data_IF_951780583969
#
_entry.id   IF_951780583969
#
_cell.length_a   1.000
_cell.length_b   1.000
_cell.length_c   1.000
_cell.angle_alpha   90.00
_cell.angle_beta   90.00
_cell.angle_gamma   90.00
#
_symmetry.space_group_name_H-M   'P 1'
#
loop_
_entity.id
_entity.type
_entity.pdbx_description
1 polymer ?
#
# COMPACT_ATOMS: atom_id res chain seq x y z
N UNK A 1 -9.11 -56.46 8.51
CA UNK A 1 -9.19 -56.03 7.16
C UNK A 1 -8.75 -54.86 7.12
N UNK A 2 -8.08 -54.69 6.22
CA UNK A 2 -7.55 -53.24 6.03
C UNK A 2 -8.20 -52.30 5.08
N UNK A 3 -9.31 -51.90 5.29
CA UNK A 3 -10.31 -50.98 4.49
C UNK A 3 -9.39 -50.16 3.98
N UNK A 4 -8.10 -49.47 4.44
CA UNK A 4 -7.63 -48.44 3.46
C UNK A 4 -7.24 -48.94 2.18
N UNK A 5 -6.50 -50.06 2.55
CA UNK A 5 -5.78 -50.86 1.51
C UNK A 5 -6.88 -51.11 -0.17
N UNK A 6 -8.10 -51.01 0.39
CA UNK A 6 -8.92 -51.48 -1.05
C UNK A 6 -9.79 -50.20 -1.52
N UNK A 7 -9.09 -48.67 -1.05
CA UNK A 7 -9.49 -47.59 -1.69
C UNK A 7 -9.33 -47.23 -2.83
N UNK A 8 -9.85 -46.89 -4.17
CA UNK A 8 -9.29 -46.28 -5.17
C UNK A 8 -8.67 -44.97 -5.41
N UNK A 9 -7.75 -44.98 -6.72
CA UNK A 9 -6.87 -43.73 -6.35
C UNK A 9 -7.73 -42.37 -6.31
N UNK A 10 -8.49 -42.31 -7.37
CA UNK A 10 -10.17 -41.37 -7.16
C UNK A 10 -10.34 -41.07 -5.36
N UNK A 11 -10.94 -41.97 -4.76
CA UNK A 11 -11.18 -41.70 -3.10
C UNK A 11 -9.70 -41.09 -2.46
N UNK A 12 -8.65 -41.73 -2.80
CA UNK A 12 -7.34 -40.94 -2.67
C UNK A 12 -7.41 -39.56 -2.64
N UNK A 13 -7.36 -39.29 -3.40
CA UNK A 13 -7.72 -37.79 -4.53
C UNK A 13 -8.76 -36.83 -3.44
N UNK A 14 -9.67 -37.41 -3.58
CA UNK A 14 -10.64 -36.67 -2.83
C UNK A 14 -10.56 -36.23 -1.28
N UNK A 15 -9.69 -37.63 -0.88
CA UNK A 15 -9.73 -37.38 0.78
C UNK A 15 -8.85 -36.22 0.76
N UNK A 16 -7.51 -36.26 0.26
CA UNK A 16 -6.19 -35.49 0.22
C UNK A 16 -6.69 -34.01 -0.32
N UNK A 17 -7.58 -34.18 -1.09
CA UNK A 17 -8.09 -32.59 -1.06
C UNK A 17 -8.70 -31.61 -0.53
N UNK A 18 -9.65 -32.59 0.07
CA UNK A 18 -10.73 -32.18 1.38
C UNK A 18 -9.37 -31.90 2.43
N UNK A 19 -8.93 -32.77 3.09
CA UNK A 19 -7.74 -32.51 4.13
C UNK A 19 -7.12 -31.39 3.63
N UNK A 20 -6.59 -30.94 2.57
CA UNK A 20 -5.85 -29.74 1.86
C UNK A 20 -6.56 -28.73 2.15
N UNK A 21 -7.99 -28.78 1.86
CA UNK A 21 -8.91 -27.58 1.76
C UNK A 21 -9.44 -27.50 3.44
N UNK A 22 -9.24 -28.39 4.02
CA UNK A 22 -9.69 -27.86 5.71
C UNK A 22 -8.57 -27.39 6.43
N UNK A 23 -6.93 -27.54 6.05
CA UNK A 23 -5.93 -26.71 6.40
C UNK A 23 -6.06 -25.35 5.65
N UNK A 24 -6.30 -25.16 4.81
CA UNK A 24 -6.53 -23.65 4.07
C UNK A 24 -7.59 -22.68 4.87
N UNK A 25 -8.29 -23.55 4.98
CA UNK A 25 -9.64 -22.73 5.87
C UNK A 25 -9.10 -22.74 7.31
N UNK A 26 -8.38 -23.40 7.87
CA UNK A 26 -8.10 -22.96 9.15
C UNK A 26 -7.17 -22.15 9.30
N UNK A 27 -5.92 -22.12 8.48
CA UNK A 27 -5.05 -21.27 8.41
C UNK A 27 -5.53 -19.77 8.10
N UNK A 28 -6.37 -19.62 7.00
CA UNK A 28 -7.11 -18.59 6.42
C UNK A 28 -7.53 -17.61 7.62
N UNK A 29 -8.34 -18.47 8.32
CA UNK A 29 -9.33 -17.53 9.23
C UNK A 29 -8.35 -17.63 10.79
N UNK A 30 -7.10 -18.15 10.86
CA UNK A 30 -6.13 -18.15 12.08
C UNK A 30 -5.85 -16.72 12.39
N UNK A 31 -5.65 -15.97 11.84
CA UNK A 31 -4.98 -14.66 11.87
C UNK A 31 -6.12 -14.01 12.09
N UNK A 32 -7.32 -13.68 11.25
CA UNK A 32 -8.63 -13.34 12.24
C UNK A 32 -9.38 -13.41 13.16
N UNK A 33 -9.27 -14.78 13.28
CA UNK A 33 -9.59 -15.25 14.71
C UNK A 33 -8.38 -14.94 16.25
N UNK A 34 -7.82 -14.95 15.98
CA UNK A 34 -6.46 -14.63 17.19
C UNK A 34 -7.06 -13.02 17.15
N UNK A 35 -6.60 -12.26 16.05
CA UNK A 35 -7.37 -10.50 16.25
C UNK A 35 -8.17 -10.14 16.83
N UNK A 36 -9.24 -11.31 16.60
CA UNK A 36 -10.80 -11.17 17.43
C UNK A 36 -10.93 -11.71 18.41
N UNK A 37 -9.46 -12.40 18.99
CA UNK A 37 -9.89 -12.90 20.45
C UNK A 37 -8.42 -11.92 21.36
N UNK A 38 -7.91 -11.65 20.54
CA UNK A 38 -6.70 -10.71 21.34
C UNK A 38 -7.36 -9.47 21.67
N UNK A 39 -8.36 -8.70 20.58
CA UNK A 39 -8.76 -8.02 21.14
C UNK A 39 -10.31 -7.29 20.75
N UNK A 40 -11.50 -7.75 21.79
CA UNK A 40 -12.89 -8.18 22.26
C UNK A 40 -13.43 -6.86 21.43
N UNK A 41 -12.60 -5.97 22.04
CA UNK A 41 -13.71 -4.71 22.03
C UNK A 41 -13.14 -3.54 20.32
N UNK A 42 -13.43 -3.45 19.32
CA UNK A 42 -12.99 -2.73 18.49
C UNK A 42 -12.64 -2.10 18.60
N UNK A 43 -12.80 -1.21 19.47
CA UNK A 43 -12.46 0.11 20.13
C UNK A 43 -10.97 0.49 20.43
N UNK A 44 -10.82 -0.58 21.29
CA UNK A 44 -9.29 -0.32 21.67
C UNK A 44 -8.46 -0.32 20.86
N UNK A 45 -8.47 -0.34 19.31
CA UNK A 45 -7.50 0.14 17.90
C UNK A 45 -7.62 1.06 17.65
N UNK A 46 -8.88 2.14 18.09
CA UNK A 46 -8.55 4.01 17.89
C UNK A 46 -8.11 4.56 19.01
N UNK A 47 -7.67 3.68 20.11
CA UNK A 47 -6.90 4.05 21.09
C UNK A 47 -5.12 3.58 20.93
N UNK A 48 -4.65 2.95 20.58
CA UNK A 48 -3.66 2.25 20.93
C UNK A 48 -3.02 2.20 19.61
N UNK A 49 -1.57 3.11 19.11
CA UNK A 49 -1.19 3.04 18.00
C UNK A 49 -0.45 1.42 17.45
N UNK A 50 -0.39 0.90 18.26
CA UNK A 50 0.83 -0.37 18.46
C UNK A 50 0.03 -1.64 17.95
N UNK A 51 -1.91 -1.43 17.84
CA UNK A 51 -2.73 -2.57 18.01
C UNK A 51 -3.06 -2.13 16.68
N UNK A 52 -3.29 -0.70 16.61
CA UNK A 52 -3.58 0.18 14.62
C UNK A 52 -2.32 -0.39 13.52
N UNK A 53 -1.24 -0.15 14.57
CA UNK A 53 0.17 -0.43 13.12
C UNK A 53 -0.09 -2.45 13.43
N UNK A 54 -0.44 -2.74 14.38
CA UNK A 54 0.14 -4.62 14.31
C UNK A 54 -1.12 -5.02 13.32
N UNK A 55 -2.69 -4.33 13.38
CA UNK A 55 -3.89 -4.93 12.71
C UNK A 55 -3.16 -4.21 11.17
N UNK A 56 -2.95 -2.89 10.90
CA UNK A 56 -2.53 -2.58 9.38
C UNK A 56 -1.97 -3.87 8.82
N UNK A 57 -0.56 -3.77 9.52
CA UNK A 57 0.42 -4.76 8.70
C UNK A 57 -0.08 -6.27 8.48
N UNK A 58 -0.37 -6.44 9.34
CA UNK A 58 -1.35 -8.11 9.18
C UNK A 58 -2.47 -8.19 7.73
N UNK A 59 -3.03 -6.93 7.57
CA UNK A 59 -3.75 -6.50 6.31
C UNK A 59 -2.74 -6.07 5.12
N UNK A 60 -2.42 -4.87 5.69
CA UNK A 60 -1.21 -4.36 3.94
C UNK A 60 -0.29 -5.38 3.48
N UNK A 61 0.42 -5.68 4.45
CA UNK A 61 1.74 -7.01 4.25
C UNK A 61 1.83 -8.03 4.61
N UNK A 62 0.71 -8.43 4.98
CA UNK A 62 0.41 -10.22 5.32
C UNK A 62 -0.63 -11.27 4.53
N UNK A 63 -1.62 -10.41 4.50
CA UNK A 63 -3.37 -10.99 4.21
C UNK A 63 -3.51 -10.39 2.71
N UNK A 64 -3.51 -9.17 2.27
CA UNK A 64 -3.83 -8.57 0.81
C UNK A 64 -3.13 -7.61 0.80
N UNK A 65 -1.78 -7.86 0.67
CA UNK A 65 -0.58 -7.30 0.41
C UNK A 65 -0.61 -6.42 -1.27
N UNK A 66 -1.05 -7.42 -2.08
CA UNK A 66 -1.12 -6.83 -3.82
C UNK A 66 -2.46 -5.88 -3.80
N UNK A 67 -3.37 -6.81 -3.21
CA UNK A 67 -4.19 -5.09 -3.27
C UNK A 67 -4.19 -4.24 -2.87
N UNK A 68 -4.10 -4.07 -1.71
CA UNK A 68 -3.69 -2.95 -0.76
C UNK A 68 -2.87 -2.48 -1.50
N UNK A 69 -1.23 -2.71 -1.56
CA UNK A 69 -0.59 -1.92 -2.18
C UNK A 69 -0.97 -1.22 -3.59
N UNK A 70 -1.83 -2.01 -4.40
CA UNK A 70 -2.62 -1.39 -5.64
C UNK A 70 -3.64 -0.11 -5.28
N UNK A 71 -4.37 -0.46 -4.28
CA UNK A 71 -5.39 0.24 -4.05
C UNK A 71 -4.91 1.93 -3.78
N UNK A 72 -3.66 2.05 -2.81
CA UNK A 72 -3.11 3.08 -2.74
C UNK A 72 -2.36 3.60 -3.75
N UNK A 73 -2.25 2.98 -4.37
CA UNK A 73 -1.59 3.69 -5.83
C UNK A 73 -2.55 4.33 -6.58
N UNK A 74 -3.63 3.05 -6.25
CA UNK A 74 -4.90 3.88 -7.18
C UNK A 74 -5.53 5.26 -6.89
N UNK A 75 -5.74 4.98 -5.00
CA UNK A 75 -6.09 6.37 -4.42
C UNK A 75 -5.21 7.73 -5.07
N UNK A 76 -3.66 7.33 -5.03
CA UNK A 76 -3.10 8.58 -5.44
C UNK A 76 -3.52 9.05 -7.05
N UNK A 77 -3.82 7.97 -7.89
CA UNK A 77 -4.32 8.02 -9.51
C UNK A 77 -5.59 9.01 -9.26
N UNK A 78 -6.33 8.52 -8.19
CA UNK A 78 -8.03 8.73 -8.00
C UNK A 78 -7.61 10.47 -7.86
N UNK A 79 -6.89 10.84 -7.26
CA UNK A 79 -6.84 12.76 -6.98
C UNK A 79 -6.37 13.71 -8.67
N UNK A 80 -5.95 12.98 -9.37
CA UNK A 80 -6.10 13.47 -10.30
C UNK A 80 -7.30 13.91 -11.35
N UNK A 81 -8.67 13.22 -10.71
CA UNK A 81 -9.83 13.86 -10.90
C UNK A 81 -9.65 15.48 -10.12
N UNK A 82 -9.40 15.67 -9.33
CA UNK A 82 -9.18 17.19 -9.02
C UNK A 82 -8.73 18.37 -9.90
N UNK A 83 -8.99 19.40 -10.34
CA UNK A 83 -8.45 20.10 -11.14
C UNK A 83 -7.03 20.88 -10.54
N UNK A 84 -7.32 21.19 -8.69
CA UNK A 84 -6.16 21.58 -8.13
C UNK A 84 -5.05 20.72 -7.93
N UNK A 85 -5.26 19.86 -7.87
CA UNK A 85 -3.71 18.55 -7.40
C UNK A 85 -4.06 18.35 -9.14
N UNK A 86 -4.44 17.88 -10.27
CA UNK A 86 -3.61 17.51 -11.17
C UNK A 86 -2.97 18.63 -12.18
N UNK A 87 -3.59 20.42 -12.21
CA UNK A 87 -2.68 21.04 -12.26
C UNK A 87 -1.35 21.40 -11.64
N UNK A 88 -1.78 21.24 -10.10
CA UNK A 88 0.00 21.70 -9.52
C UNK A 88 0.93 20.22 -9.93
N UNK A 89 0.19 18.70 -10.30
CA UNK A 89 1.21 17.78 -10.78
C UNK A 89 1.97 18.25 -11.82
N UNK A 90 0.65 18.40 -13.14
CA UNK A 90 1.38 18.98 -14.42
C UNK A 90 2.35 19.88 -14.42
N UNK A 91 2.40 20.95 -13.35
CA UNK A 91 3.20 22.33 -13.08
C UNK A 91 4.45 21.36 -12.38
N UNK A 92 4.50 20.85 -11.91
CA UNK A 92 5.97 19.79 -11.08
C UNK A 92 6.54 18.94 -12.57
N UNK A 93 6.23 19.03 -13.14
CA UNK A 93 6.87 18.44 -14.61
C UNK A 93 6.93 16.21 -14.30
N UNK A 94 6.87 16.04 -12.97
CA UNK A 94 7.89 14.97 -12.26
C UNK A 94 6.71 13.84 -12.98
N UNK A 95 5.86 13.65 -12.99
CA UNK A 95 4.68 12.72 -13.78
C UNK A 95 5.12 12.30 -14.91
N UNK A 96 5.37 13.53 -16.04
CA UNK A 96 5.89 13.80 -17.61
C UNK A 96 7.27 13.41 -17.38
N UNK A 97 8.32 13.53 -16.69
CA UNK A 97 9.70 13.12 -17.09
C UNK A 97 10.69 12.31 -16.21
N UNK A 98 9.83 11.81 -15.04
CA UNK A 98 10.29 10.91 -14.25
C UNK A 98 9.62 9.87 -13.42
N UNK A 99 8.30 9.81 -13.70
CA UNK A 99 7.63 9.32 -13.73
C UNK A 99 7.75 7.68 -12.72
N UNK A 100 8.57 7.29 -12.68
CA UNK A 100 9.20 5.92 -12.66
C UNK A 100 9.73 6.16 -10.97
N UNK A 101 10.88 7.20 -11.10
CA UNK A 101 12.04 7.49 -10.25
C UNK A 101 10.69 8.30 -9.04
N UNK A 102 9.66 9.00 -9.32
CA UNK A 102 7.95 9.67 -8.30
C UNK A 102 7.69 8.67 -7.64
N UNK A 103 7.67 7.44 -8.40
CA UNK A 103 6.36 6.41 -8.19
C UNK A 103 7.61 5.32 -7.09
N UNK A 104 8.67 5.14 -7.18
CA UNK A 104 9.75 4.46 -6.21
C UNK A 104 9.86 5.32 -4.95
N UNK A 105 10.26 6.99 -5.23
CA UNK A 105 10.32 7.79 -4.32
C UNK A 105 9.03 7.63 -3.32
N UNK A 106 8.01 7.40 -3.36
CA UNK A 106 6.83 7.86 -2.72
C UNK A 106 6.38 6.31 -2.53
N UNK A 107 6.46 5.30 -2.99
CA UNK A 107 6.46 3.96 -2.55
C UNK A 107 7.11 3.53 -1.20
N UNK A 108 8.83 4.22 -1.33
CA UNK A 108 9.60 4.20 -0.41
C UNK A 108 9.33 5.09 0.60
N UNK A 109 9.17 6.18 0.63
CA UNK A 109 8.40 6.56 1.67
C UNK A 109 7.08 6.52 2.47
N UNK A 110 5.77 5.88 1.78
CA UNK A 110 5.28 5.19 2.06
C UNK A 110 5.24 3.97 2.97
N UNK A 111 6.29 3.10 2.16
CA UNK A 111 6.91 1.92 3.39
C UNK A 111 7.57 2.39 4.21
N UNK A 112 8.37 3.05 4.43
CA UNK A 112 9.13 3.67 5.60
C UNK A 112 8.27 4.16 6.65
N UNK A 113 7.37 4.93 6.24
CA UNK A 113 6.24 5.63 7.82
C UNK A 113 5.36 4.16 8.23
N UNK A 114 5.23 3.17 7.56
CA UNK A 114 4.26 2.26 7.89
C UNK A 114 4.95 0.95 8.05
N UNK A 115 5.81 0.37 8.06
CA UNK A 115 6.20 -0.93 8.04
C UNK A 115 7.44 -0.92 9.20
N UNK A 116 7.63 -0.64 10.29
CA UNK A 116 8.35 -0.52 11.18
C UNK A 116 8.13 -1.85 12.21
N UNK A 117 6.28 -1.81 12.23
CA UNK A 117 5.89 -3.04 13.28
C UNK A 117 6.64 -4.48 11.78
N UNK A 118 5.63 -4.42 10.92
CA UNK A 118 6.24 -5.69 10.17
C UNK A 118 7.81 -5.88 10.02
N UNK A 119 8.32 -4.98 9.67
CA UNK A 119 10.32 -5.06 9.72
C UNK A 119 10.73 -5.74 10.81
N UNK A 120 9.95 -5.07 11.88
CA UNK A 120 10.30 -6.01 13.11
C UNK A 120 10.06 -7.64 13.26
N UNK A 121 9.03 -7.51 13.09
CA UNK A 121 7.95 -9.01 13.43
C UNK A 121 8.97 -10.12 11.65
N UNK A 122 8.85 -9.61 10.80
CA UNK A 122 9.89 -10.64 9.79
C UNK A 122 11.22 -10.39 10.70
N UNK A 123 11.95 -10.08 11.46
CA UNK A 123 13.51 -10.10 11.70
C UNK A 123 13.39 -11.26 12.84
N UNK A 124 12.27 -10.80 13.79
CA UNK A 124 11.79 -12.05 15.07
C UNK A 124 12.08 -13.34 13.96
N UNK A 125 11.04 -13.42 13.38
CA UNK A 125 10.12 -14.40 12.91
C UNK A 125 11.30 -15.47 11.76
N UNK A 126 12.94 -14.53 11.56
CA UNK A 126 13.85 -15.02 10.89
C UNK A 126 15.01 -15.37 11.91
N UNK A 127 14.40 -15.76 13.38
CA UNK A 127 15.14 -16.36 14.15
C UNK A 127 16.63 -15.08 15.10
N UNK A 128 16.03 -13.89 14.53
CA UNK A 128 17.18 -13.17 15.26
C UNK A 128 16.28 -12.14 16.28
N UNK A 129 17.78 -11.80 17.29
CA UNK A 129 16.91 -11.15 18.11
C UNK A 129 16.77 -9.32 17.56
N UNK A 130 16.17 -8.63 18.04
CA UNK A 130 16.17 -7.20 17.99
C UNK A 130 16.56 -6.39 19.81
N UNK A 131 17.49 -5.67 19.33
CA UNK A 131 17.17 -4.48 20.59
C UNK A 131 16.46 -3.64 20.77
N UNK A 132 16.22 -3.14 22.21
CA UNK A 132 15.48 -1.66 21.89
C UNK A 132 16.34 -0.44 21.07
N UNK A 133 17.30 -0.58 20.98
CA UNK A 133 18.14 0.03 19.94
C UNK A 133 17.38 0.12 18.59
N UNK A 134 17.79 -1.11 18.14
CA UNK A 134 17.47 -1.65 16.74
C UNK A 134 15.80 -0.94 16.67
N UNK A 135 14.96 -1.68 17.90
CA UNK A 135 13.72 -1.73 17.69
C UNK A 135 13.27 -0.02 17.73
N UNK A 136 13.53 0.86 18.52
CA UNK A 136 13.82 2.55 18.18
C UNK A 136 14.19 3.07 17.56
N UNK A 137 15.09 2.26 16.63
CA UNK A 137 15.68 2.99 15.24
C UNK A 137 14.00 2.67 13.82
N UNK A 138 13.53 1.91 13.89
CA UNK A 138 12.36 1.03 12.95
C UNK A 138 11.94 2.46 12.96
N UNK A 139 11.32 3.01 14.22
CA UNK A 139 10.47 3.82 14.47
C UNK A 139 11.01 5.15 14.21
N UNK A 140 11.92 5.72 14.65
CA UNK A 140 12.63 6.92 14.36
C UNK A 140 12.60 6.70 12.44
N UNK A 141 12.80 5.61 11.79
CA UNK A 141 12.57 5.77 10.36
C UNK A 141 11.66 6.09 9.92
N UNK A 142 10.50 5.66 10.56
CA UNK A 142 8.94 5.96 10.46
C UNK A 142 8.90 7.61 10.62
N UNK A 143 9.56 8.44 11.71
CA UNK A 143 9.12 9.79 11.54
C UNK A 143 10.28 10.54 10.70
N UNK A 144 11.21 10.30 10.66
CA UNK A 144 11.88 10.51 9.35
C UNK A 144 10.76 10.45 8.35
N UNK A 145 10.66 10.13 7.54
CA UNK A 145 9.71 9.82 5.99
C UNK A 145 8.90 10.45 6.32
N UNK A 146 8.00 10.75 7.39
CA UNK A 146 7.01 11.89 7.93
C UNK A 146 7.41 13.35 7.82
N UNK A 147 9.11 13.51 8.33
CA UNK A 147 9.24 14.79 8.32
C UNK A 147 9.59 15.11 6.63
N UNK A 148 10.52 14.21 5.64
CA UNK A 148 10.77 14.43 4.81
C UNK A 148 9.42 14.59 3.86
N UNK A 149 8.47 13.86 3.60
CA UNK A 149 7.11 14.23 3.09
C UNK A 149 6.56 15.48 3.51
N UNK A 150 6.93 15.54 4.40
CA UNK A 150 5.94 17.41 5.26
C UNK A 150 7.30 18.73 4.20
N UNK A 151 8.70 18.37 4.83
CA UNK A 151 9.41 19.18 3.33
C UNK A 151 9.15 19.68 2.02
N UNK A 152 8.80 18.14 1.10
CA UNK A 152 8.78 17.83 -0.58
C UNK A 152 7.43 18.85 0.12
N UNK A 153 6.66 18.42 0.45
CA UNK A 153 4.85 19.09 0.44
C UNK A 153 4.60 20.87 0.72
N UNK A 154 5.68 21.11 1.75
CA UNK A 154 5.86 22.31 2.02
C UNK A 154 6.37 23.26 1.36
N UNK A 155 6.83 23.05 0.29
CA UNK A 155 7.31 23.65 -1.28
C UNK A 155 6.02 23.88 -2.34
N UNK A 156 4.73 23.31 -2.06
CA UNK A 156 3.70 23.92 -2.82
C UNK A 156 2.55 24.05 -1.70
N UNK A 157 2.12 24.72 -2.47
CA UNK A 157 0.56 25.57 -1.66
C UNK A 157 -0.60 24.31 -2.16
N UNK A 158 -0.33 23.46 -1.25
CA UNK A 158 -1.30 22.02 -1.43
C UNK A 158 -2.96 22.89 -1.03
N UNK A 159 -3.96 22.89 -0.48
CA UNK A 159 -5.26 23.19 -0.06
C UNK A 159 -5.05 22.36 1.02
N UNK A 160 -5.61 22.69 1.96
CA UNK A 160 -5.80 21.33 3.15
C UNK A 160 -7.04 20.57 2.62
N UNK A 161 -7.92 21.29 1.92
CA UNK A 161 -9.00 20.00 1.66
C UNK A 161 -8.16 18.99 0.24
N UNK A 162 -7.63 19.62 -0.30
CA UNK A 162 -6.58 18.21 -1.19
C UNK A 162 -5.69 17.20 -0.02
N UNK A 163 -5.08 17.87 0.82
CA UNK A 163 -4.39 16.72 1.95
C UNK A 163 -5.39 15.54 2.45
N UNK A 164 -7.02 16.51 2.88
CA UNK A 164 -7.68 15.51 3.58
C UNK A 164 -8.64 14.23 2.82
N UNK A 165 -8.94 14.85 1.43
CA UNK A 165 -8.87 14.52 0.82
C UNK A 165 -8.18 13.09 0.15
N UNK A 166 -6.99 13.31 -0.13
CA UNK A 166 -5.54 12.16 -0.31
C UNK A 166 -5.72 11.37 0.51
N UNK A 167 -5.96 11.99 2.34
CA UNK A 167 -5.98 10.86 3.13
C UNK A 167 -6.77 10.19 3.16
N UNK A 168 -8.57 10.38 2.99
CA UNK A 168 -9.33 9.77 2.98
C UNK A 168 -9.65 8.89 1.65
N UNK A 169 -9.15 8.80 0.79
CA UNK A 169 -9.07 7.75 -0.38
C UNK A 169 -7.90 6.57 0.28
N UNK A 170 -6.95 6.93 1.46
CA UNK A 170 -6.36 6.18 1.60
C UNK A 170 -6.79 4.78 2.95
N UNK A 171 -7.93 5.55 3.36
CA UNK A 171 -8.96 4.93 4.23
C UNK A 171 -10.07 4.15 3.73
N UNK A 172 -10.64 4.83 2.12
CA UNK A 172 -11.68 4.47 2.02
C UNK A 172 -11.29 3.10 0.65
N UNK A 173 -10.44 3.80 -0.05
CA UNK A 173 -10.08 2.32 -1.40
C UNK A 173 -9.80 1.58 -1.02
N UNK A 174 -8.76 1.24 0.26
CA UNK A 174 -8.10 -0.46 0.18
C UNK A 174 -9.60 -0.72 1.13
N UNK A 175 -10.65 -0.08 1.58
CA UNK A 175 -11.75 -0.50 2.32
C UNK A 175 -12.32 -1.29 1.68
N UNK A 176 -12.55 -0.53 0.20
CA UNK A 176 -13.24 -1.12 -1.05
C UNK A 176 -13.18 -2.27 -1.67
N UNK A 177 -11.78 -2.07 -2.12
CA UNK A 177 -11.04 -3.11 -2.89
C UNK A 177 -10.75 -4.45 -2.21
N UNK A 178 -10.77 -4.31 -1.15
CA UNK A 178 -10.76 -5.15 -0.42
C UNK A 178 -11.74 -6.47 -0.79
N UNK A 179 -12.97 -5.38 0.12
CA UNK A 179 -14.21 -6.23 0.20
C UNK A 179 -14.65 -6.54 -1.32
N UNK A 180 -14.13 -5.43 -2.35
CA UNK A 180 -14.86 -6.22 -3.68
C UNK A 180 -13.97 -6.69 -4.42
N UNK A 181 -12.58 -7.21 -3.88
CA UNK A 181 -12.12 -7.96 -4.53
C UNK A 181 -11.22 -8.98 -4.12
N UNK A 182 -11.06 -9.22 -2.88
CA UNK A 182 -10.57 -10.34 -1.80
C UNK A 182 -11.40 -11.48 -1.73
N UNK A 183 -10.54 -12.39 -0.89
CA UNK A 183 -11.10 -13.67 -0.53
C UNK A 183 -12.86 -13.41 0.82
N UNK A 184 -12.83 -12.04 1.34
CA UNK A 184 -13.04 -11.72 2.44
C UNK A 184 -13.41 -10.76 2.60
N UNK A 185 -14.43 -10.03 3.39
CA UNK A 185 -14.35 -8.81 4.01
C UNK A 185 -13.38 -8.58 5.11
N UNK A 186 -13.30 -7.07 5.47
CA UNK A 186 -12.72 -6.57 6.78
C UNK A 186 -13.75 -6.59 7.43
N UNK A 187 -12.87 -6.79 8.90
CA UNK A 187 -13.13 -6.97 10.23
C UNK A 187 -13.42 -5.14 10.59
N UNK A 188 -14.08 -4.67 11.40
CA UNK A 188 -14.14 -3.66 11.99
C UNK A 188 -13.23 -2.81 12.91
N UNK A 189 -12.51 -4.46 13.44
CA UNK A 189 -10.85 -4.07 13.78
C UNK A 189 -10.04 -3.33 13.06
N UNK A 190 -10.14 -4.31 11.42
CA UNK A 190 -8.93 -3.65 10.74
C UNK A 190 -9.48 -2.16 9.81
N UNK A 191 -10.48 -2.11 9.77
CA UNK A 191 -11.30 -0.47 9.53
C UNK A 191 -10.57 0.47 10.06
N UNK A 192 -11.02 0.46 11.64
CA UNK A 192 -10.01 0.68 12.56
C UNK A 192 -8.97 1.03 12.92
N UNK A 193 -8.06 0.25 12.35
CA UNK A 193 -6.71 -0.03 12.09
C UNK A 193 -6.30 0.73 11.24
N UNK A 194 -6.80 0.67 9.77
CA UNK A 194 -6.61 1.62 8.77
C UNK A 194 -7.28 2.71 9.05
N UNK A 195 -8.21 3.04 9.84
CA UNK A 195 -8.35 4.88 10.10
C UNK A 195 -7.17 5.31 11.04
N UNK A 196 -7.12 4.81 12.07
CA UNK A 196 -5.68 5.29 13.14
C UNK A 196 -4.58 5.48 12.76
N UNK A 197 -4.37 4.06 11.82
CA UNK A 197 -2.92 5.08 11.22
C UNK A 197 -2.51 6.01 10.43
N UNK A 198 -3.58 5.96 9.41
CA UNK A 198 -3.58 7.49 8.23
C UNK A 198 -4.06 8.59 9.39
N UNK A 199 -4.96 8.55 10.04
CA UNK A 199 -4.93 9.78 11.39
C UNK A 199 -3.83 10.55 11.60
N UNK A 200 -3.36 9.35 12.56
CA UNK A 200 -2.64 9.47 13.15
C UNK A 200 -1.13 10.59 12.55
N UNK A 201 -1.11 9.53 10.91
CA UNK A 201 0.07 10.23 10.19
C UNK A 201 -0.69 11.69 9.40
N UNK A 202 -1.62 12.03 9.23
CA UNK A 202 -2.29 12.98 8.95
C UNK A 202 -1.96 14.14 9.85
N UNK A 203 -2.42 13.87 11.06
CA UNK A 203 -1.70 14.42 12.36
C UNK A 203 -0.30 15.16 12.22
N UNK A 204 0.47 14.20 12.13
CA UNK A 204 2.13 14.66 11.94
C UNK A 204 2.49 14.87 10.86
N UNK A 205 1.34 15.35 9.77
CA UNK A 205 1.43 15.99 8.51
C UNK A 205 1.15 17.30 8.73
N UNK A 206 0.63 17.64 10.08
CA UNK A 206 0.14 19.13 10.38
C UNK A 206 -1.04 19.68 9.14
N UNK A 207 -1.93 18.62 8.91
CA UNK A 207 -2.69 18.32 8.39
C UNK A 207 -4.01 19.22 9.20
N UNK A 208 -5.12 20.18 9.07
CA UNK A 208 -5.95 20.23 9.94
C UNK A 208 -7.56 19.71 9.37
N UNK A 209 -8.40 20.00 9.99
CA UNK A 209 -9.95 19.62 10.27
C UNK A 209 -10.06 18.49 9.86
N UNK A 210 -9.01 17.39 10.12
CA UNK A 210 -9.19 15.98 9.84
C UNK A 210 -10.54 15.52 10.44
N UNK A 211 -11.25 14.97 9.79
CA UNK A 211 -12.77 14.25 11.03
C UNK A 211 -12.18 13.27 11.21
N UNK A 212 -12.45 12.94 12.46
CA UNK A 212 -11.81 12.26 14.23
C UNK A 212 -12.32 10.60 13.89
N UNK A 213 -13.74 10.32 12.83
CA UNK A 213 -14.34 9.01 12.52
C UNK A 213 -14.08 8.59 11.22
N UNK A 214 -14.53 7.08 11.25
CA UNK A 214 -14.45 6.59 9.50
C UNK A 214 -15.39 7.19 9.36
N UNK A 215 -16.60 7.07 10.12
CA UNK A 215 -17.55 7.60 8.65
C UNK A 215 -17.68 9.16 8.24
N UNK A 216 -16.70 10.19 9.17
CA UNK A 216 -16.52 11.04 9.42
C UNK A 216 -15.92 11.94 7.76
N UNK A 217 -14.60 10.81 8.13
CA UNK A 217 -14.05 10.76 6.57
C UNK A 217 -14.40 10.48 5.53
N UNK A 218 -15.10 9.49 5.61
CA UNK A 218 -15.78 9.26 4.41
C UNK A 218 -16.81 10.14 3.94
N UNK A 219 -17.65 10.36 4.60
CA UNK A 219 -18.95 11.46 4.28
C UNK A 219 -18.14 12.97 4.01
N UNK A 220 -16.78 13.53 4.39
CA UNK A 220 -15.84 14.30 3.80
C UNK A 220 -15.59 14.26 2.41
N UNK A 221 -14.92 12.95 2.28
CA UNK A 221 -14.71 12.57 0.96
C UNK A 221 -15.78 12.88 -0.09
N UNK A 222 -16.91 11.93 0.05
CA UNK A 222 -18.20 12.11 -0.91
C UNK A 222 -18.53 13.83 -0.86
N UNK A 223 -18.45 14.39 0.10
CA UNK A 223 -19.05 15.56 -0.25
C UNK A 223 -17.88 16.66 -0.95
N UNK A 224 -16.62 16.31 -0.58
CA UNK A 224 -15.67 16.69 -1.22
C UNK A 224 -15.64 16.36 -3.14
N UNK A 225 -15.70 15.21 -3.10
CA UNK A 225 -16.18 14.57 -4.62
C UNK A 225 -17.24 14.86 -5.44
N UNK A 226 -18.03 15.09 -5.03
CA UNK A 226 -19.51 15.76 -5.12
C UNK A 226 -19.00 17.27 -6.07
N UNK A 227 -18.34 18.36 -4.97
CA UNK A 227 -17.89 19.67 -5.06
C UNK A 227 -16.72 19.95 -5.98
N UNK A 228 -15.96 19.09 -6.03
CA UNK A 228 -14.46 19.40 -6.28
C UNK A 228 -14.06 18.51 -7.42
N UNK A 229 -14.76 17.52 -8.18
CA UNK A 229 -14.39 16.37 -9.40
C UNK A 229 -14.80 17.26 -10.26
N UNK A 230 -14.08 17.45 -11.35
CA UNK A 230 -14.26 18.11 -12.48
C UNK A 230 -13.58 18.04 -13.80
N UNK A 231 -14.39 17.48 -14.92
CA UNK A 231 -13.14 18.04 -16.00
C UNK A 231 -12.09 18.98 -16.13
N UNK A 232 -10.65 18.40 -16.60
CA UNK A 232 -9.92 19.56 -16.99
C UNK A 232 -8.93 19.06 -17.73
N UNK A 233 -8.49 19.98 -18.44
CA UNK A 233 -7.45 18.84 -19.82
C UNK A 233 -5.93 18.51 -18.51
N UNK A 234 -5.95 19.16 -17.66
CA UNK A 234 -4.50 18.80 -16.70
C UNK A 234 -5.21 16.97 -16.44
N UNK A 235 -6.39 16.76 -16.50
CA UNK A 235 -6.62 15.01 -15.47
C UNK A 235 -5.67 14.38 -16.19
N UNK A 236 -6.05 14.12 -17.24
CA UNK A 236 -5.73 13.28 -18.50
C UNK A 236 -4.17 13.13 -18.80
N UNK A 237 -3.93 14.38 -18.75
CA UNK A 237 -2.64 14.84 -19.24
C UNK A 237 -1.25 14.08 -17.97
N UNK A 238 -1.98 14.58 -16.54
CA UNK A 238 -1.09 13.50 -15.55
C UNK A 238 -1.31 11.86 -15.96
N UNK A 239 -2.41 11.99 -15.75
CA UNK A 239 -2.81 10.38 -15.69
C UNK A 239 -2.19 9.42 -16.57
N UNK A 240 -2.38 9.66 -18.16
CA UNK A 240 -1.51 9.01 -18.97
C UNK A 240 0.01 8.32 -18.99
N UNK A 241 0.51 9.32 -18.69
CA UNK A 241 2.43 9.18 -18.18
C UNK A 241 2.32 8.07 -17.13
N UNK A 242 0.98 8.51 -15.64
CA UNK A 242 1.11 7.35 -14.70
C UNK A 242 0.84 6.08 -15.35
N UNK A 243 -0.59 6.14 -16.02
CA UNK A 243 -0.80 4.68 -16.44
C UNK A 243 0.29 3.94 -16.96
N UNK A 244 0.83 4.81 -18.23
CA UNK A 244 2.01 3.74 -19.11
C UNK A 244 3.34 3.55 -18.34
N UNK A 245 3.77 4.65 -17.02
CA UNK A 245 4.51 4.06 -16.03
C UNK A 245 4.33 2.52 -15.19
N UNK A 246 2.69 2.49 -15.13
CA UNK A 246 2.74 1.60 -13.85
C UNK A 246 2.49 0.46 -14.94
N UNK A 247 1.90 0.22 -16.40
CA UNK A 247 2.11 -0.27 -17.31
C UNK A 247 3.21 -1.36 -17.33
N UNK A 248 4.64 -0.36 -17.30
CA UNK A 248 6.04 -1.21 -17.45
C UNK A 248 6.08 -2.76 -16.73
N UNK A 249 5.54 -2.89 -15.69
CA UNK A 249 5.73 -4.07 -15.00
C UNK A 249 4.95 -5.21 -16.39
N UNK A 250 4.26 -5.24 -16.74
CA UNK A 250 3.42 -6.14 -18.20
C UNK A 250 4.20 -6.40 -19.38
N UNK A 251 3.80 -7.31 -20.11
CA UNK A 251 4.57 -7.19 -21.12
C UNK A 251 3.80 -5.91 -21.93
N UNK A 252 4.40 -5.32 -23.33
CA UNK A 252 3.55 -4.48 -24.16
C UNK A 252 2.14 -4.88 -24.41
N UNK A 253 2.34 -6.26 -24.87
CA UNK A 253 1.15 -6.42 -26.04
C UNK A 253 -0.39 -6.73 -25.11
N UNK A 254 -0.34 -6.44 -23.43
CA UNK A 254 -1.43 -6.81 -22.42
C UNK A 254 -1.64 -5.39 -22.43
N UNK A 255 -1.06 -4.16 -22.88
CA UNK A 255 -1.93 -2.53 -22.59
C UNK A 255 -2.56 -2.35 -22.74
N UNK A 256 -3.23 -2.38 -23.87
CA UNK A 256 -4.56 -2.11 -24.69
C UNK A 256 -5.45 -2.97 -23.96
N UNK A 257 -5.41 -4.04 -23.39
CA UNK A 257 -6.25 -4.19 -22.29
C UNK A 257 -6.75 -3.93 -21.24
N UNK A 258 -5.58 -3.61 -20.54
CA UNK A 258 -5.31 -2.89 -19.58
C UNK A 258 -5.90 -1.54 -19.57
N UNK A 259 -5.77 -0.46 -20.68
CA UNK A 259 -6.65 0.49 -20.67
C UNK A 259 -8.37 0.24 -21.05
N UNK A 260 -8.57 -0.72 -21.36
CA UNK A 260 -10.19 -1.59 -21.63
C UNK A 260 -10.81 -1.54 -20.64
N UNK A 261 -9.80 -2.33 -19.66
CA UNK A 261 -10.36 -2.73 -17.89
C UNK A 261 -10.44 -1.44 -17.26
N UNK A 262 -9.18 -0.70 -17.10
CA UNK A 262 -8.94 0.24 -16.35
C UNK A 262 -10.05 1.34 -15.83
N UNK A 263 -11.28 1.77 -16.44
CA UNK A 263 -12.52 2.25 -16.10
C UNK A 263 -13.60 1.68 -15.41
N UNK A 264 -13.01 0.02 -15.41
CA UNK A 264 -13.90 -0.77 -14.18
C UNK A 264 -13.68 -0.72 -12.86
N UNK A 265 -12.36 0.01 -12.77
CA UNK A 265 -11.54 0.31 -11.48
C UNK A 265 -11.97 2.00 -11.00
N UNK A 266 -12.80 2.58 -11.47
CA UNK A 266 -13.36 4.06 -11.70
C UNK A 266 -14.71 4.27 -11.39
N UNK A 267 -14.79 4.98 -10.92
CA UNK A 267 -16.24 5.65 -10.52
C UNK A 267 -16.86 6.13 -11.40
N UNK A 268 -17.94 6.28 -11.61
CA UNK A 268 -18.80 7.13 -12.66
C UNK A 268 -18.14 8.55 -13.24
N UNK A 269 -18.04 9.45 -11.91
CA UNK A 269 -17.57 10.92 -11.60
C UNK A 269 -16.51 10.86 -12.16
N UNK A 270 -15.51 9.93 -11.66
CA UNK A 270 -13.75 10.03 -11.77
C UNK A 270 -13.47 10.00 -13.65
N UNK A 271 -14.20 8.93 -13.98
CA UNK A 271 -14.59 8.56 -15.21
C UNK A 271 -14.86 9.55 -16.35
N UNK A 272 -16.00 10.13 -16.25
CA UNK A 272 -16.55 11.57 -16.71
C UNK A 272 -15.28 12.71 -16.65
N UNK A 273 -14.55 12.84 -14.99
CA UNK A 273 -13.48 14.18 -15.31
C UNK A 273 -12.48 13.55 -15.59
N UNK A 274 -12.19 12.38 -16.53
CA UNK A 274 -10.61 11.86 -17.00
C UNK A 274 -10.77 12.42 -18.90
N UNK A 275 -12.56 12.07 -18.61
CA UNK A 275 -13.16 12.32 -20.23
C UNK A 275 -12.97 10.95 -21.07
N UNK A 276 -12.72 10.03 -20.13
CA UNK A 276 -12.54 8.59 -20.72
C UNK A 276 -13.41 7.79 -21.55
N UNK A 277 -13.98 6.82 -22.13
CA UNK A 277 -14.84 6.27 -22.44
C UNK A 277 -15.47 5.46 -21.21
N UNK A 278 -16.80 5.30 -20.86
CA UNK A 278 -17.36 4.32 -19.90
C UNK A 278 -17.40 2.59 -20.21
N UNK A 279 -16.74 1.71 -19.58
CA UNK A 279 -16.45 0.75 -19.69
C UNK A 279 -18.32 -0.50 -20.26
N UNK A 280 -17.95 -0.86 -20.94
CA UNK A 280 -19.05 -1.75 -21.52
C UNK A 280 -19.67 -2.62 -20.49
N UNK A 281 -21.22 -2.95 -20.53
CA UNK A 281 -21.42 -3.58 -19.31
C UNK A 281 -21.18 -5.15 -19.13
N UNK A 282 -20.74 -5.76 -20.54
CA UNK A 282 -19.65 -6.70 -20.74
C UNK A 282 -18.46 -6.49 -20.33
N UNK A 283 -17.76 -5.70 -20.09
CA UNK A 283 -16.21 -5.43 -19.37
C UNK A 283 -16.22 -5.35 -17.99
N UNK A 284 -17.07 -4.39 -17.50
CA UNK A 284 -17.35 -4.70 -16.27
C UNK A 284 -17.43 -5.85 -15.65
N UNK A 285 -18.80 -7.11 -16.13
CA UNK A 285 -19.01 -8.56 -15.93
C UNK A 285 -18.29 -8.96 -15.77
N UNK A 286 -17.07 -9.01 -16.87
CA UNK A 286 -15.71 -9.80 -17.12
C UNK A 286 -14.93 -9.52 -16.11
N UNK A 287 -14.61 -8.30 -16.20
CA UNK A 287 -13.68 -8.06 -14.56
C UNK A 287 -14.25 -8.64 -13.45
N UNK A 288 -15.66 -8.40 -13.07
CA UNK A 288 -16.00 -9.34 -12.03
C UNK A 288 -15.96 -10.12 -11.92
N UNK A 289 -16.24 -10.78 -12.52
CA UNK A 289 -16.10 -12.21 -12.88
C UNK A 289 -14.50 -12.89 -12.67
N UNK A 290 -13.70 -12.25 -13.23
CA UNK A 290 -12.08 -12.61 -13.11
C UNK A 290 -11.48 -12.34 -11.90
N UNK A 291 -11.97 -10.77 -11.34
CA UNK A 291 -11.84 -10.92 -9.87
C UNK A 291 -11.83 -11.94 -8.44
N UNK A 292 -13.00 -12.34 -8.76
CA UNK A 292 -14.08 -12.63 -8.08
C UNK A 292 -13.48 -14.41 -8.23
N UNK A 293 -13.24 -15.06 -9.34
CA UNK A 293 -12.82 -16.14 -9.76
C UNK A 293 -11.25 -16.69 -8.31
N UNK A 294 -10.73 -15.70 -8.72
CA UNK A 294 -9.41 -15.36 -8.25
C UNK A 294 -9.50 -15.28 -6.75
N UNK A 295 -11.00 -14.55 -5.98
CA UNK A 295 -10.77 -14.56 -4.46
C UNK A 295 -11.27 -15.60 -3.89
N UNK A 296 -12.41 -16.69 -4.91
CA UNK A 296 -12.39 -17.98 -4.43
C UNK A 296 -10.91 -18.69 -4.81
N UNK A 297 -10.42 -19.19 -5.85
CA UNK A 297 -9.23 -19.44 -5.43
C UNK A 297 -8.38 -19.06 -4.52
N UNK A 298 -8.21 -17.75 -4.34
CA UNK A 298 -7.41 -17.64 -2.92
C UNK A 298 -8.07 -18.00 -1.85
N UNK A 299 -9.74 -18.02 -1.62
CA UNK A 299 -9.78 -18.44 -0.68
C UNK A 299 -9.80 -20.43 -0.12
N UNK A 300 -10.17 -21.10 -0.70
CA UNK A 300 -10.50 -22.23 -1.25
C UNK A 300 -8.95 -23.13 -1.20
N UNK A 301 -8.20 -22.25 -2.11
CA UNK A 301 -6.74 -23.36 -2.48
C UNK A 301 -5.15 -23.18 -2.12
N UNK A 302 -5.02 -21.47 -1.83
CA UNK A 302 -4.06 -21.20 -1.50
C UNK A 302 -3.75 -20.65 0.55
N UNK A 303 -2.93 -21.52 0.78
CA UNK A 303 -2.22 -21.01 2.19
C UNK A 303 -1.80 -19.74 2.37
N UNK A 304 -2.46 -19.27 3.74
CA UNK A 304 -1.84 -17.93 3.62
C UNK A 304 -0.18 -17.37 3.59
N UNK A 305 -0.11 -16.39 3.45
CA UNK A 305 1.35 -15.75 3.61
C UNK A 305 1.97 -16.05 5.55
N UNK A 306 3.06 -16.80 5.42
CA UNK A 306 3.58 -16.96 6.98
C UNK A 306 4.49 -15.83 6.88
N UNK A 307 5.03 -15.01 6.18
CA UNK A 307 5.70 -13.58 6.36
C UNK A 307 5.05 -12.46 5.62
N UNK A 308 5.44 -10.94 6.29
CA UNK A 308 5.36 -10.12 5.63
C UNK A 308 5.72 -9.54 4.50
N UNK A 309 5.18 -9.51 3.20
CA UNK A 309 5.86 -8.32 1.82
C UNK A 309 5.84 -7.31 2.46
N UNK A 310 7.79 -6.90 2.26
CA UNK A 310 8.32 -5.99 2.47
C UNK A 310 8.99 -5.48 1.70
N UNK A 311 8.62 -4.47 1.22
CA UNK A 311 10.31 -3.81 -0.01
C UNK A 311 11.57 -3.45 1.04
N UNK A 312 10.86 -2.52 2.44
CA UNK A 312 12.34 -1.72 3.21
C UNK A 312 13.02 -3.02 4.09
N UNK A 313 14.40 -3.18 3.72
CA UNK A 313 14.63 -4.17 4.54
C UNK A 313 14.92 -3.33 5.93
N UNK A 314 15.54 -4.50 7.22
CA UNK A 314 15.71 -4.18 8.84
C UNK A 314 16.43 -3.34 8.92
N UNK A 315 18.38 -3.60 8.81
CA UNK A 315 19.18 -3.21 8.81
C UNK A 315 19.45 -2.12 7.01
N UNK A 316 20.10 -1.42 7.33
CA UNK A 316 21.04 -0.74 6.36
C UNK A 316 22.40 -1.49 5.59
N UNK A 317 23.23 -1.28 4.41
CA UNK A 317 24.31 -1.65 4.26
C UNK A 317 25.32 -1.23 4.71
N UNK A 318 26.87 -1.23 4.70
CA UNK A 318 27.81 -1.42 5.15
C UNK A 318 28.31 0.45 4.68
N UNK A 319 27.61 1.12 3.82
CA UNK A 319 27.95 2.36 3.49
C UNK A 319 26.13 2.94 4.24
N UNK A 320 25.94 2.37 5.21
CA UNK A 320 24.47 3.08 6.03
C UNK A 320 22.79 3.43 5.25
N UNK A 321 23.42 2.75 3.76
CA UNK A 321 22.07 2.70 3.21
C UNK A 321 21.45 1.47 2.88
N UNK A 322 20.00 1.69 2.80
CA UNK A 322 18.75 0.66 2.85
C UNK A 322 18.34 0.22 1.16
N UNK A 323 18.77 -1.13 1.07
CA UNK A 323 18.98 -1.43 -0.39
C UNK A 323 17.24 -2.69 0.02
N UNK A 324 16.48 -2.09 -1.17
CA UNK A 324 15.13 -2.53 -1.38
C UNK A 324 15.15 -4.16 -1.79
N UNK A 325 14.58 -4.93 -0.80
CA UNK A 325 14.26 -6.23 -1.24
C UNK A 325 13.99 -6.71 -2.66
N UNK A 326 13.10 -5.87 -3.26
CA UNK A 326 12.72 -6.47 -4.72
C UNK A 326 12.51 -4.67 -5.33
N UNK A 327 12.92 -5.25 -6.84
CA UNK A 327 11.85 -3.80 -8.02
C UNK A 327 11.10 -4.02 -8.53
N UNK A 328 9.87 -3.04 -8.74
CA UNK A 328 9.46 -3.33 -9.32
C UNK A 328 8.92 -2.74 -11.05
N UNK A 329 9.89 -1.63 -11.09
CA UNK A 329 9.70 -0.77 -12.02
C UNK A 329 10.79 -0.58 -13.03
N UNK A 330 11.02 -0.80 -14.07
CA UNK A 330 12.17 -0.03 -14.95
C UNK A 330 12.24 1.67 -15.53
N UNK A 331 13.61 1.93 -15.76
CA UNK A 331 14.37 1.24 -15.21
C UNK A 331 14.77 1.21 -13.46
N UNK A 332 15.87 0.45 -12.69
CA UNK A 332 15.82 0.40 -11.06
C UNK A 332 16.29 1.47 -10.74
N UNK A 333 16.16 1.89 -9.84
CA UNK A 333 16.44 2.99 -8.46
C UNK A 333 16.48 2.20 -7.54
N UNK A 334 17.46 3.06 -6.55
CA UNK A 334 18.36 2.40 -5.36
C UNK A 334 18.86 0.85 -5.79
N UNK A 335 20.00 0.84 -6.64
CA UNK A 335 20.11 -0.88 -5.89
C UNK A 335 21.23 -0.68 -5.43
N UNK A 336 21.80 0.36 -5.17
CA UNK A 336 22.93 0.48 -3.91
C UNK A 336 22.07 0.98 -2.80
N UNK A 337 20.58 0.92 -2.46
CA UNK A 337 20.24 1.34 -1.25
C UNK A 337 19.92 2.72 -1.24
N UNK A 338 19.14 3.32 -0.52
CA UNK A 338 18.97 4.95 -0.53
C UNK A 338 18.94 5.40 1.05
N UNK A 339 19.09 6.44 1.66
CA UNK A 339 18.94 7.41 2.49
C UNK A 339 17.29 7.61 2.46
N UNK A 340 16.49 8.25 3.35
CA UNK A 340 15.24 8.43 3.53
C UNK A 340 15.36 10.06 3.54
N UNK A 341 15.88 10.88 3.56
CA UNK A 341 16.55 12.19 3.01
C UNK A 341 16.33 12.92 1.70
N UNK A 342 16.91 10.95 0.53
CA UNK A 342 17.55 11.42 -0.61
C UNK A 342 16.15 11.26 -1.49
N UNK A 343 14.85 10.78 -0.57
CA UNK A 343 13.77 9.89 -1.85
C UNK A 343 12.77 11.57 -1.68
N UNK A 344 12.78 11.63 -3.17
CA UNK A 344 12.32 12.66 -3.65
C UNK A 344 12.46 13.57 -4.86
N UNK A 345 12.01 14.50 -5.40
CA UNK A 345 12.73 15.09 -6.55
C UNK A 345 14.21 15.60 -6.24
N UNK A 346 15.01 15.35 -7.65
CA UNK A 346 16.46 15.80 -7.38
C UNK A 346 17.23 16.90 -7.03
N UNK A 347 16.36 18.21 -7.32
CA UNK A 347 16.43 19.48 -7.02
C UNK A 347 15.50 19.74 -5.74
N UNK A 348 15.32 18.70 -4.80
CA UNK A 348 15.10 19.10 -2.88
C UNK A 348 16.37 17.54 -2.42
N UNK A 349 16.60 17.19 -2.64
CA UNK A 349 18.00 16.23 -2.30
C UNK A 349 19.05 16.80 -1.63
N UNK A 350 18.98 16.57 -0.50
CA UNK A 350 20.23 17.34 0.67
C UNK A 350 21.71 17.03 -0.19
N UNK A 351 22.58 18.28 0.33
CA UNK A 351 24.12 17.88 -0.61
C UNK A 351 24.74 16.70 0.20
N UNK A 352 24.44 16.34 1.13
CA UNK A 352 24.61 15.09 1.79
C UNK A 352 23.71 14.65 2.85
N UNK A 353 24.06 13.21 2.98
CA UNK A 353 23.06 12.54 3.48
C UNK A 353 23.56 12.40 5.06
N UNK A 354 22.62 12.66 6.08
CA UNK A 354 23.33 13.40 7.11
C UNK A 354 23.06 12.05 8.14
N UNK A 355 23.24 10.99 7.71
CA UNK A 355 23.68 9.92 8.61
C UNK A 355 25.27 9.61 8.24
N UNK A 356 25.74 9.76 9.81
CA UNK A 356 27.32 9.99 10.11
C UNK A 356 27.75 8.48 9.83
N UNK A 357 28.45 8.21 8.53
CA UNK A 357 29.13 6.88 8.08
C UNK A 357 29.86 6.65 9.35
N UNK A 358 29.41 5.19 9.25
CA UNK A 358 30.55 4.64 10.30
C UNK A 358 31.95 4.71 9.77
N UNK A 359 32.69 5.54 10.15
CA UNK A 359 34.77 5.78 10.22
C UNK A 359 34.93 4.70 10.89
N UNK A 360 35.35 3.47 10.06
CA UNK A 360 36.45 2.75 10.54
C UNK A 360 36.40 2.26 11.66
N UNK A 361 35.85 1.97 12.86
CA UNK A 361 36.32 1.14 13.89
C UNK A 361 37.14 0.51 14.00
N UNK A 362 38.59 0.50 13.55
CA UNK A 362 39.89 -0.40 12.96
C UNK A 362 40.47 0.23 12.61
N UNK A 363 41.55 1.26 13.03
CA UNK A 363 43.20 1.56 12.70
C UNK A 363 43.70 2.06 14.12
N UNK A 364 44.11 0.58 14.83
CA UNK A 364 44.95 0.92 15.66
C UNK A 364 46.30 1.69 15.42
N UNK A 365 46.64 2.80 15.25
CA UNK A 365 47.73 3.51 15.16
C UNK A 365 48.95 3.40 16.49
N UNK A 366 49.89 2.33 15.95
CA UNK A 366 51.38 2.21 16.35
C UNK A 366 51.21 1.76 18.35
#
# INVERSE_FOLDING_TARGET
MDYLSQLSTTTWLVMGLAIYCGIVRHYRYQSLNEMIKKYPDPNTILESKEAASEIYSNIFRREFPNVARTSLEFSLFKTFVIPSVSKLLVSTGQFGKHATKRAEDTELILSEMIDAYPRIQNHLMEGHTATEKEIGEQYRRQKISVERLNEIHGKYNIRNGDYVYTLSLFLADPIQWINDYEWRHLDIREINAIFKVWYDIGVDMKMKDIPNTVEGLLRFKEEFEEKEIQYSPSNWKVALPTIHHLLTRLPEFVWPVVFKVLPCLLDVRAIDAFGIDHPSWFTRLMFKCVVRSRALFIRYFCLPRSRYLLRTPFHANEEGKFVPHYFLYKPTFYEKGYCIYELGPEKMMPQSCPVVHRKSYGATKE
#
